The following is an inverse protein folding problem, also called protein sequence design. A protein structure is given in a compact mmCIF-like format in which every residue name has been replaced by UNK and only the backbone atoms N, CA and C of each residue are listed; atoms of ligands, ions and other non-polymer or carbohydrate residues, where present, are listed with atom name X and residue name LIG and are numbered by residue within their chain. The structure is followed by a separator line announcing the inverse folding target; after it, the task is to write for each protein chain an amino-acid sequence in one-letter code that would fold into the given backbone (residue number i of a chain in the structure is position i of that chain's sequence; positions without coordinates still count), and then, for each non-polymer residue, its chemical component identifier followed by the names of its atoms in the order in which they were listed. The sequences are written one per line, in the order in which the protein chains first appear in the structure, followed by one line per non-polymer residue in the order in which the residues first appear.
data_IF_965688828553
#
_entry.id   IF_965688828553
#
_cell.length_a   1.000
_cell.length_b   1.000
_cell.length_c   1.000
_cell.angle_alpha   90.00
_cell.angle_beta   90.00
_cell.angle_gamma   90.00
#
_symmetry.space_group_name_H-M   'P 1'
#
loop_
_entity.id
_entity.type
_entity.pdbx_description
1 polymer ?
#
# COMPACT_ATOMS: atom_id res chain seq x y z
N UNK A 1 -11.64 5.29 57.06
CA UNK A 1 -10.37 5.62 57.01
C UNK A 1 -9.38 5.19 55.84
N UNK A 2 -9.97 5.66 54.57
CA UNK A 2 -9.14 4.76 53.54
C UNK A 2 -8.08 5.98 52.76
N UNK A 3 -7.36 5.91 52.74
CA UNK A 3 -6.42 6.52 51.63
C UNK A 3 -5.70 5.98 50.98
N UNK A 4 -6.03 6.04 49.37
CA UNK A 4 -5.08 5.46 48.70
C UNK A 4 -4.49 6.65 48.12
N UNK A 5 -3.44 6.89 48.57
CA UNK A 5 -2.56 7.82 47.73
C UNK A 5 -1.64 6.91 47.10
N UNK A 6 -1.20 7.27 45.72
CA UNK A 6 -0.02 6.24 44.95
C UNK A 6 0.01 6.60 43.43
N UNK A 7 -0.18 8.27 43.13
CA UNK A 7 0.57 8.48 41.70
C UNK A 7 1.56 8.42 41.41
N UNK A 8 2.00 7.20 41.31
CA UNK A 8 3.33 7.03 40.71
C UNK A 8 3.62 8.70 39.62
N UNK A 9 4.05 9.50 39.90
CA UNK A 9 4.78 10.74 39.31
C UNK A 9 5.62 9.66 37.72
N UNK A 10 5.23 9.65 36.71
CA UNK A 10 6.32 9.53 35.86
C UNK A 10 7.19 10.54 35.17
N UNK A 11 8.18 10.75 35.16
CA UNK A 11 9.06 11.72 34.80
C UNK A 11 9.06 11.47 33.16
N UNK A 12 7.90 12.71 32.72
CA UNK A 12 8.09 13.22 31.29
C UNK A 12 9.53 12.78 30.80
N UNK A 13 9.80 11.81 29.74
CA UNK A 13 10.96 12.07 29.28
C UNK A 13 10.41 12.93 28.05
N UNK A 14 11.41 14.35 28.18
CA UNK A 14 11.42 14.81 26.88
C UNK A 14 11.92 14.00 25.62
N UNK A 15 10.93 13.36 24.55
CA UNK A 15 11.31 12.69 23.79
C UNK A 15 11.36 14.14 22.42
N UNK A 16 12.67 14.24 22.57
CA UNK A 16 13.25 15.09 21.42
C UNK A 16 13.01 14.39 19.93
N UNK A 17 11.65 14.43 19.55
CA UNK A 17 11.34 14.10 17.91
C UNK A 17 11.89 14.71 16.33
N UNK A 18 13.05 15.32 16.86
CA UNK A 18 13.61 16.29 15.24
C UNK A 18 14.41 15.61 15.01
N UNK A 19 15.33 14.75 15.34
CA UNK A 19 16.47 14.41 14.51
C UNK A 19 16.81 12.93 14.22
N UNK A 20 14.91 12.26 14.31
CA UNK A 20 15.06 11.02 13.65
C UNK A 20 14.41 10.37 12.91
N UNK A 21 13.52 11.36 12.20
CA UNK A 21 12.91 10.24 10.94
C UNK A 21 12.32 10.89 9.87
N UNK A 22 12.89 12.33 9.67
CA UNK A 22 12.83 13.27 8.38
C UNK A 22 13.90 12.88 7.26
N UNK A 23 15.05 12.41 7.87
CA UNK A 23 16.05 11.48 6.42
C UNK A 23 15.78 10.02 6.50
N UNK A 24 15.10 9.40 7.53
CA UNK A 24 14.78 7.98 7.18
C UNK A 24 13.57 8.05 6.22
N UNK A 25 12.60 9.13 6.63
CA UNK A 25 11.43 9.22 5.68
C UNK A 25 11.75 9.53 4.03
N UNK A 26 12.68 10.39 4.20
CA UNK A 26 13.22 10.44 2.70
C UNK A 26 13.28 9.72 2.25
N UNK A 27 14.42 9.36 2.71
CA UNK A 27 15.06 7.83 2.10
C UNK A 27 14.23 6.83 1.61
N UNK A 28 13.15 6.88 2.30
CA UNK A 28 12.23 5.38 2.51
C UNK A 28 11.59 6.19 1.21
N UNK A 29 10.93 7.60 0.44
CA UNK A 29 10.19 7.89 -0.37
C UNK A 29 11.19 7.91 -1.65
N UNK A 30 12.24 7.97 -1.24
CA UNK A 30 13.44 7.63 -2.84
C UNK A 30 13.51 6.29 -2.89
N UNK A 31 13.27 5.10 -1.94
CA UNK A 31 13.70 3.59 -2.09
C UNK A 31 12.19 3.37 -2.82
N UNK A 32 11.11 4.24 -2.81
CA UNK A 32 9.88 3.98 -3.51
C UNK A 32 9.77 4.24 -4.70
N UNK A 33 10.59 4.92 -5.30
CA UNK A 33 10.77 5.32 -6.84
C UNK A 33 11.65 4.11 -7.00
N UNK A 34 12.57 3.77 -6.56
CA UNK A 34 14.37 3.25 -7.54
C UNK A 34 13.93 1.42 -6.92
N UNK A 35 13.71 1.32 -5.82
CA UNK A 35 13.58 -0.30 -5.83
C UNK A 35 12.02 -0.69 -5.86
N UNK A 36 11.77 -1.93 -6.87
CA UNK A 36 10.21 -2.69 -7.35
C UNK A 36 10.18 -3.16 -5.78
N UNK A 37 11.13 -3.86 -5.43
CA UNK A 37 10.49 -4.96 -4.45
C UNK A 37 10.53 -4.18 -2.89
N UNK A 38 11.05 -3.05 -2.95
CA UNK A 38 10.68 -2.34 -1.82
C UNK A 38 9.39 -1.72 -2.03
N UNK A 39 8.97 -1.30 -3.08
CA UNK A 39 7.39 -0.84 -3.43
C UNK A 39 6.75 -1.85 -3.44
N UNK A 40 6.59 -2.79 -3.57
CA UNK A 40 5.92 -4.27 -3.58
C UNK A 40 5.89 -4.62 -1.87
N UNK A 41 6.48 -4.69 -0.96
CA UNK A 41 6.09 -4.72 0.36
C UNK A 41 5.81 -3.47 0.92
N UNK A 42 5.57 -2.30 0.70
CA UNK A 42 4.76 -1.14 0.89
C UNK A 42 3.04 -1.52 0.48
N UNK A 43 3.15 -1.98 -0.72
CA UNK A 43 1.68 -2.29 -1.60
C UNK A 43 1.25 -3.34 -0.90
N UNK A 44 1.78 -4.37 -0.59
CA UNK A 44 1.26 -5.68 0.51
C UNK A 44 0.60 -5.36 1.63
N UNK A 45 1.64 -4.10 1.92
CA UNK A 45 0.54 -3.94 3.77
C UNK A 45 -0.88 -2.87 3.50
N UNK A 46 -0.99 -2.79 2.30
CA UNK A 46 -2.00 -2.09 1.83
C UNK A 46 -3.48 -2.70 2.04
N UNK A 47 -4.60 -2.89 3.09
CA UNK A 47 -5.33 -3.65 3.14
C UNK A 47 -6.73 -2.78 2.51
N UNK A 48 -7.60 -4.18 2.00
CA UNK A 48 -8.77 -3.56 1.29
C UNK A 48 -9.93 -3.03 2.38
N UNK A 49 -10.75 -2.46 2.31
CA UNK A 49 -11.99 -1.83 3.28
C UNK A 49 -12.84 -2.71 3.95
N UNK A 50 -13.07 -3.56 3.10
CA UNK A 50 -14.21 -4.67 2.76
C UNK A 50 -13.48 -5.86 3.10
N UNK A 51 -13.99 -6.36 4.04
CA UNK A 51 -13.59 -7.98 4.27
C UNK A 51 -13.24 -9.40 3.20
N UNK A 52 -14.67 -8.97 2.48
CA UNK A 52 -14.61 -10.02 1.28
C UNK A 52 -13.41 -9.79 0.71
N UNK A 53 -12.68 -8.77 -0.19
CA UNK A 53 -12.15 -7.85 -0.57
C UNK A 53 -10.67 -8.44 -0.29
N UNK A 54 -10.69 -8.17 1.05
CA UNK A 54 -9.39 -8.59 2.35
C UNK A 54 -8.81 -9.93 1.69
N UNK A 55 -9.74 -10.51 1.69
CA UNK A 55 -9.79 -12.26 1.35
C UNK A 55 -9.34 -12.39 0.02
N UNK A 56 -9.67 -12.15 -1.28
CA UNK A 56 -9.41 -11.67 -2.67
C UNK A 56 -7.61 -11.28 -2.81
N UNK A 57 -7.56 -10.43 -2.20
CA UNK A 57 -6.07 -9.86 -2.09
C UNK A 57 -5.53 -10.84 -0.85
N UNK A 58 -5.68 -11.68 -0.28
CA UNK A 58 -4.61 -12.21 0.82
C UNK A 58 -4.92 -13.75 -0.71
N UNK A 59 -5.78 -14.04 -1.12
CA UNK A 59 -5.37 -15.36 -2.44
C UNK A 59 -4.84 -14.74 -3.25
N UNK A 60 -4.73 -13.41 -4.33
CA UNK A 60 -4.21 -12.89 -5.48
C UNK A 60 -2.73 -12.91 -4.73
N UNK A 61 -2.11 -12.47 -3.66
CA UNK A 61 -1.21 -12.15 -2.93
C UNK A 61 -0.29 -13.38 -2.94
N UNK A 62 -0.81 -14.53 -2.48
CA UNK A 62 -0.44 -16.07 -2.53
C UNK A 62 -0.07 -16.45 -3.83
N UNK A 63 -0.73 -16.51 -4.96
CA UNK A 63 -0.50 -16.83 -6.05
C UNK A 63 0.87 -15.97 -6.74
N UNK A 64 0.97 -14.43 -6.55
CA UNK A 64 2.24 -13.55 -6.61
C UNK A 64 3.47 -14.15 -6.36
N UNK A 65 3.53 -14.59 -4.78
CA UNK A 65 4.36 -14.91 -4.16
C UNK A 65 4.91 -16.64 -4.53
N UNK A 66 4.03 -17.51 -5.68
CA UNK A 66 4.32 -18.06 -5.93
C UNK A 66 4.66 -17.96 -7.58
N UNK A 67 4.90 -16.81 -8.24
CA UNK A 67 5.33 -16.49 -9.57
C UNK A 67 3.98 -17.00 -10.12
N UNK A 68 2.84 -17.24 -9.82
CA UNK A 68 1.51 -17.17 -11.27
C UNK A 68 1.01 -16.09 -11.14
N UNK A 69 1.57 -15.29 -11.74
CA UNK A 69 1.14 -13.73 -12.16
C UNK A 69 -0.45 -13.57 -13.10
N UNK A 70 -0.60 -15.05 -13.68
CA UNK A 70 -1.80 -14.89 -14.64
C UNK A 70 -2.84 -15.11 -13.57
N UNK A 71 -2.81 -16.52 -12.49
CA UNK A 71 -3.84 -16.35 -11.80
C UNK A 71 -3.94 -15.30 -10.52
N UNK A 72 -3.12 -14.45 -10.44
CA UNK A 72 -3.19 -12.96 -8.91
C UNK A 72 -3.94 -12.22 -9.72
N UNK A 73 -3.51 -11.85 -11.24
CA UNK A 73 -4.12 -10.87 -12.27
C UNK A 73 -5.49 -11.03 -12.20
N UNK A 74 -5.57 -12.26 -12.78
CA UNK A 74 -7.26 -12.71 -12.68
C UNK A 74 -7.67 -12.60 -11.27
N UNK A 75 -7.61 -12.86 -10.66
CA UNK A 75 -7.96 -12.74 -8.97
C UNK A 75 -8.37 -11.50 -8.81
N UNK A 76 -7.55 -10.65 -8.42
CA UNK A 76 -7.72 -9.45 -8.47
C UNK A 76 -8.92 -8.52 -9.53
N UNK A 77 -8.52 -8.83 -11.05
CA UNK A 77 -9.87 -8.34 -11.81
C UNK A 77 -10.78 -9.12 -11.58
N UNK A 78 -11.10 -9.99 -10.72
CA UNK A 78 -12.48 -10.45 -10.37
C UNK A 78 -12.68 -9.43 -8.93
N UNK A 79 -11.57 -9.29 -8.18
CA UNK A 79 -12.31 -8.49 -7.08
C UNK A 79 -12.53 -6.77 -7.39
N UNK A 80 -12.09 -6.46 -8.10
CA UNK A 80 -12.41 -4.93 -9.62
C UNK A 80 -14.16 -5.26 -9.95
N UNK A 81 -14.19 -6.69 -10.37
CA UNK A 81 -15.75 -6.69 -10.56
C UNK A 81 -16.57 -6.41 -9.09
N UNK A 82 -16.65 -6.75 -8.34
CA UNK A 82 -16.93 -6.50 -7.10
C UNK A 82 -17.08 -5.46 -6.26
N UNK A 83 -16.02 -5.07 -6.22
CA UNK A 83 -15.61 -3.80 -5.75
C UNK A 83 -14.24 -2.75 -6.34
N UNK A 84 -15.20 -1.24 -7.07
CA UNK A 84 -14.80 -0.47 -8.04
C UNK A 84 -13.51 0.46 -7.12
N UNK A 85 -14.15 0.55 -5.71
CA UNK A 85 -13.83 1.46 -4.80
C UNK A 85 -12.39 0.79 -4.30
N UNK A 86 -12.17 -0.16 -4.04
CA UNK A 86 -11.32 -0.48 -3.67
C UNK A 86 -9.48 0.31 -4.04
N UNK A 87 -9.07 0.84 -3.82
CA UNK A 87 -7.41 1.44 -4.19
C UNK A 87 -6.26 0.25 -3.89
N UNK A 88 -6.43 -0.92 -3.07
CA UNK A 88 -5.65 -1.78 -2.94
C UNK A 88 -5.88 -2.70 -3.74
N UNK A 89 -6.85 -2.54 -4.48
CA UNK A 89 -7.35 -3.48 -5.91
C UNK A 89 -6.12 -3.29 -7.04
N UNK A 90 -6.22 -1.88 -7.21
CA UNK A 90 -5.43 -0.89 -8.42
C UNK A 90 -4.36 -0.48 -7.82
N UNK A 91 -3.75 -0.96 -6.68
CA UNK A 91 -2.59 -1.09 -6.51
C UNK A 91 -2.08 -2.51 -6.89
N UNK A 92 -2.22 -3.59 -6.02
CA UNK A 92 -1.18 -4.81 -6.81
C UNK A 92 -1.61 -4.53 -8.60
N UNK A 93 -3.33 -4.66 -9.07
CA UNK A 93 -2.91 -4.89 -10.51
C UNK A 93 -1.98 -3.96 -11.17
N UNK A 94 -1.91 -2.73 -11.24
CA UNK A 94 -0.47 -1.75 -11.27
C UNK A 94 0.72 -2.11 -11.00
N UNK A 95 1.06 -2.48 -9.92
CA UNK A 95 2.58 -3.24 -9.66
C UNK A 95 2.65 -4.79 -10.60
N UNK A 96 1.67 -5.73 -10.51
CA UNK A 96 1.42 -6.66 -11.03
C UNK A 96 1.75 -6.69 -13.09
N UNK A 97 1.33 -5.43 -13.42
CA UNK A 97 1.44 -5.05 -14.59
C UNK A 97 2.88 -4.73 -14.90
N UNK A 98 3.15 -3.64 -14.44
CA UNK A 98 4.96 -3.31 -14.27
C UNK A 98 5.70 -4.90 -13.98
N UNK A 99 5.57 -5.53 -13.35
CA UNK A 99 6.11 -6.91 -12.99
C UNK A 99 6.60 -7.46 -14.14
N UNK A 100 5.10 -7.61 -15.27
CA UNK A 100 4.87 -8.33 -16.64
C UNK A 100 5.32 -7.18 -17.74
N UNK A 101 6.36 -6.45 -17.88
CA UNK A 101 6.27 -5.30 -18.34
C UNK A 101 5.36 -4.37 -19.33
N UNK A 102 4.51 -4.46 -18.69
CA UNK A 102 3.04 -3.86 -19.20
C UNK A 102 2.71 -2.28 -18.77
N UNK A 103 3.41 -1.86 -19.07
CA UNK A 103 3.75 -0.42 -18.38
C UNK A 103 2.74 0.75 -18.39
N UNK A 104 2.31 0.48 -19.32
CA UNK A 104 1.05 1.40 -20.06
C UNK A 104 -0.32 0.91 -19.38
N UNK A 105 -0.33 -0.65 -19.05
CA UNK A 105 -1.70 -0.85 -18.26
C UNK A 105 -1.11 -0.91 -16.72
N UNK A 106 -0.07 -0.74 -16.43
CA UNK A 106 -0.09 -0.53 -15.18
C UNK A 106 0.29 0.80 -14.53
N UNK A 107 0.57 2.25 -15.50
CA UNK A 107 0.07 3.19 -15.17
C UNK A 107 -1.94 3.26 -15.02
N UNK A 108 -2.61 2.98 -16.28
CA UNK A 108 -3.77 2.86 -16.60
C UNK A 108 -4.67 2.32 -15.37
N UNK A 109 -4.23 1.17 -14.96
CA UNK A 109 -5.02 0.60 -13.46
C UNK A 109 -4.29 1.59 -11.95
N UNK A 110 -3.02 2.41 -12.47
CA UNK A 110 -3.18 3.62 -11.47
C UNK A 110 -3.91 4.83 -11.40
N UNK A 111 -3.91 5.48 -12.57
CA UNK A 111 -4.87 6.49 -12.34
C UNK A 111 -6.68 6.18 -12.63
N UNK A 112 -6.71 5.09 -12.22
CA UNK A 112 -8.29 4.72 -12.00
C UNK A 112 -8.12 4.33 -10.51
N UNK A 113 -7.14 3.99 -9.62
CA UNK A 113 -7.26 3.97 -8.34
C UNK A 113 -7.00 5.37 -8.08
N UNK A 114 -6.29 5.97 -8.44
CA UNK A 114 -6.14 8.00 -8.06
C UNK A 114 -8.10 8.32 -7.94
N UNK A 115 -8.82 7.72 -8.31
CA UNK A 115 -10.08 8.13 -8.90
C UNK A 115 -11.04 7.88 -7.63
N UNK A 116 -10.30 6.85 -6.65
CA UNK A 116 -11.11 5.89 -5.60
C UNK A 116 -11.42 7.51 -4.06
N UNK A 117 -12.64 7.75 -4.03
CA UNK A 117 -12.57 8.99 -3.03
C UNK A 117 -12.28 8.17 -1.54
N UNK A 118 -11.93 7.56 -1.06
CA UNK A 118 -12.13 6.47 -0.16
C UNK A 118 -10.45 6.01 0.18
N UNK A 119 -9.46 6.55 -0.73
CA UNK A 119 -8.00 6.49 -0.89
C UNK A 119 -7.78 6.69 0.28
N UNK A 120 -6.85 6.11 0.96
CA UNK A 120 -5.57 6.97 2.04
C UNK A 120 -4.39 7.84 1.63
N UNK A 121 -4.38 8.88 2.13
CA UNK A 121 -2.81 9.57 2.10
C UNK A 121 -1.66 8.55 0.96
N UNK A 122 -1.34 7.34 1.47
CA UNK A 122 -0.44 6.63 1.25
C UNK A 122 -0.92 5.72 -0.15
N UNK A 123 -1.79 5.14 0.41
CA UNK A 123 -2.83 4.67 -1.21
C UNK A 123 -1.83 6.10 -2.30
N UNK A 124 -2.59 7.28 -2.42
CA UNK A 124 -2.66 7.81 -3.04
C UNK A 124 -0.96 7.92 -3.53
N UNK A 125 0.07 8.49 -2.59
CA UNK A 125 1.14 8.17 -3.24
C UNK A 125 1.68 7.14 -3.72
N UNK A 126 1.63 6.18 -3.29
CA UNK A 126 1.49 4.68 -3.72
C UNK A 126 1.25 4.61 -5.35
N UNK A 127 -0.30 5.25 -5.68
CA UNK A 127 -0.22 5.20 -6.92
C UNK A 127 0.04 5.86 -7.68
N UNK A 128 0.37 6.70 -7.19
CA UNK A 128 1.23 8.06 -8.30
C UNK A 128 1.99 7.68 -8.48
N UNK A 129 3.30 6.70 -7.62
CA UNK A 129 4.43 6.17 -8.52
C UNK A 129 3.98 5.31 -10.28
N UNK A 130 3.63 4.68 -10.03
CA UNK A 130 2.80 4.16 -11.22
C UNK A 130 2.42 5.08 -12.27
N UNK A 131 1.25 6.32 -12.04
CA UNK A 131 0.93 6.87 -13.08
C UNK A 131 2.27 8.02 -13.53
N UNK A 132 3.03 8.49 -12.79
CA UNK A 132 3.83 9.66 -12.73
C UNK A 132 5.14 9.26 -14.33
N UNK A 133 5.74 7.17 -14.64
CA UNK A 133 5.88 6.77 -15.11
C UNK A 133 5.23 6.58 -16.52
N UNK A 134 5.15 8.02 -17.27
CA UNK A 134 4.81 8.47 -18.31
C UNK A 134 6.56 8.43 -19.43
N UNK A 135 6.23 7.33 -20.67
CA UNK A 135 7.45 7.32 -21.11
C UNK A 135 7.41 8.71 -22.45
#
# INVERSE_FOLDING_TARGET
MSLIMGCASASKKETDFYDLEVEKFSSSVKSLLTDLEFLKKEILKVNANKPSIQRILIEADNLWMKKDLKQASSTLERGLRIAKDESALYLRLAHLRLEQGLAKESSAFAERGLLNKGASSWELLLLKIYSAQKN
#
